data_IF_199114997221
#
_entry.id   IF_199114997221
#
_cell.length_a   1.000
_cell.length_b   1.000
_cell.length_c   1.000
_cell.angle_alpha   90.00
_cell.angle_beta   90.00
_cell.angle_gamma   90.00
#
_symmetry.space_group_name_H-M   'P 1'
#
loop_
_entity.id
_entity.type
_entity.pdbx_description
1 polymer ?
#
# COMPACT_ATOMS: atom_id res chain seq x y z
N UNK A 1 16.72 16.68 7.80
CA UNK A 1 16.62 17.74 7.90
C UNK A 1 15.91 18.00 9.04
N UNK A 2 15.81 18.97 9.74
CA UNK A 2 15.09 19.60 10.80
C UNK A 2 13.80 20.75 10.30
N UNK A 3 12.54 20.26 10.70
CA UNK A 3 11.73 20.97 10.12
C UNK A 3 10.93 21.56 11.30
N UNK A 4 10.58 23.22 11.32
CA UNK A 4 9.66 23.28 12.35
C UNK A 4 7.87 23.18 11.95
N UNK A 5 7.61 22.19 13.08
CA UNK A 5 5.83 21.88 12.79
C UNK A 5 5.02 22.70 13.15
N UNK A 6 3.90 23.47 12.62
CA UNK A 6 2.95 23.86 12.97
C UNK A 6 1.12 23.52 13.01
N UNK A 7 0.75 23.21 13.95
CA UNK A 7 -0.69 22.93 13.90
C UNK A 7 -1.76 23.70 14.12
N UNK A 8 -2.30 24.10 13.45
CA UNK A 8 -3.22 25.54 13.37
C UNK A 8 -4.97 24.31 13.32
N UNK A 9 -5.81 24.64 14.17
CA UNK A 9 -6.69 23.65 14.63
C UNK A 9 -7.53 24.75 14.31
N UNK A 10 -8.67 24.49 13.32
CA UNK A 10 -10.18 24.79 12.88
C UNK A 10 -11.18 23.42 13.17
N UNK A 11 -12.53 24.65 12.45
CA UNK A 11 -13.25 23.34 12.00
C UNK A 11 -13.46 22.86 11.04
N UNK A 12 -14.26 21.84 10.83
CA UNK A 12 -14.44 20.83 9.54
C UNK A 12 -14.94 21.21 8.19
N UNK A 13 -15.97 22.48 9.05
CA UNK A 13 -16.80 22.94 7.82
C UNK A 13 -15.64 24.45 7.09
N UNK A 14 -14.80 24.58 8.06
CA UNK A 14 -13.91 25.56 7.61
C UNK A 14 -12.38 25.45 6.81
N UNK A 15 -12.10 24.57 7.00
CA UNK A 15 -11.32 23.29 6.46
C UNK A 15 -10.40 24.04 4.74
N UNK A 16 -11.79 24.05 3.89
CA UNK A 16 -11.16 24.86 2.58
C UNK A 16 -10.59 26.11 2.80
N UNK A 17 -11.70 26.63 3.44
CA UNK A 17 -10.96 28.67 3.72
C UNK A 17 -9.98 28.85 4.05
N UNK A 18 -9.74 28.08 5.29
CA UNK A 18 -8.43 28.17 6.09
C UNK A 18 -7.63 27.50 5.53
N UNK A 19 -7.31 26.65 4.45
CA UNK A 19 -6.20 26.08 3.80
C UNK A 19 -5.53 26.85 2.41
N UNK A 20 -7.16 27.89 2.12
CA UNK A 20 -6.93 28.82 1.18
C UNK A 20 -6.17 29.97 1.49
N UNK A 21 -6.40 30.73 3.07
CA UNK A 21 -5.92 31.17 3.41
C UNK A 21 -4.27 31.24 4.06
N UNK A 22 -3.94 29.88 4.28
CA UNK A 22 -2.39 29.31 4.27
C UNK A 22 -1.51 29.58 2.90
N UNK A 23 -2.34 29.11 1.77
CA UNK A 23 -1.89 28.67 0.62
C UNK A 23 -1.57 30.66 -0.05
N UNK A 24 -2.57 31.68 0.40
CA UNK A 24 -1.93 33.19 -0.06
C UNK A 24 -1.04 33.47 0.89
N UNK A 25 -0.62 32.62 2.24
CA UNK A 25 -0.10 32.86 3.00
C UNK A 25 1.69 32.56 2.20
N UNK A 26 1.38 31.88 1.58
CA UNK A 26 2.92 31.45 0.60
C UNK A 26 2.86 29.52 1.43
N UNK A 27 2.07 29.40 1.62
CA UNK A 27 2.25 27.55 2.10
C UNK A 27 1.71 27.03 1.58
N UNK A 28 2.93 26.47 0.54
CA UNK A 28 1.83 25.41 -0.44
C UNK A 28 1.72 23.82 -0.34
N UNK A 29 2.01 23.55 1.12
CA UNK A 29 2.20 22.06 1.03
C UNK A 29 1.42 22.06 2.96
N UNK A 30 0.51 21.20 2.97
CA UNK A 30 -0.05 20.73 4.31
C UNK A 30 -0.68 19.82 4.43
N UNK A 31 -0.98 19.06 5.56
CA UNK A 31 -1.76 18.01 5.48
C UNK A 31 -2.93 18.57 6.48
N UNK A 32 -4.22 17.84 6.14
CA UNK A 32 -5.51 17.79 7.40
C UNK A 32 -5.73 16.57 7.48
N UNK A 33 -5.77 16.91 9.33
CA UNK A 33 -5.94 15.59 10.12
C UNK A 33 -7.89 16.42 10.48
N UNK A 34 -8.80 15.87 9.45
CA UNK A 34 -10.10 15.70 10.14
C UNK A 34 -11.06 14.14 10.30
N UNK A 35 -11.99 14.47 10.76
CA UNK A 35 -12.87 12.97 10.72
C UNK A 35 -14.27 13.40 9.70
N UNK A 36 -14.34 13.85 8.66
CA UNK A 36 -15.05 14.19 8.16
C UNK A 36 -15.27 13.19 7.18
N UNK A 37 -16.62 12.53 6.52
CA UNK A 37 -16.91 11.21 6.22
C UNK A 37 -16.35 11.57 4.24
N UNK A 38 -15.66 10.89 3.80
CA UNK A 38 -15.27 10.71 2.45
C UNK A 38 -16.01 10.42 1.82
N UNK A 39 -16.97 11.12 0.38
CA UNK A 39 -17.85 10.84 -0.13
C UNK A 39 -17.39 9.68 -0.68
N UNK A 40 -18.64 8.83 -1.28
CA UNK A 40 -18.57 7.52 -2.58
C UNK A 40 -17.44 7.74 -3.82
N UNK A 41 -17.50 9.02 -4.11
CA UNK A 41 -17.05 9.16 -4.90
C UNK A 41 -15.52 9.81 -4.96
N UNK A 42 -14.73 10.18 -3.98
CA UNK A 42 -13.44 10.35 -3.15
C UNK A 42 -13.03 8.80 -3.11
N UNK A 43 -14.08 7.59 -1.90
CA UNK A 43 -13.62 6.47 -2.24
C UNK A 43 -12.81 6.07 -3.40
N UNK A 44 -13.70 6.14 -4.29
CA UNK A 44 -13.34 5.41 -5.60
C UNK A 44 -12.37 5.94 -6.49
N UNK A 45 -12.21 7.48 -6.12
CA UNK A 45 -11.10 7.80 -6.52
C UNK A 45 -9.62 7.47 -5.83
N UNK A 46 -9.87 7.58 -4.69
CA UNK A 46 -8.89 7.28 -3.56
C UNK A 46 -8.66 5.45 -3.24
N UNK A 47 -9.18 4.73 -4.44
CA UNK A 47 -9.42 2.92 -4.44
C UNK A 47 -9.48 2.37 -2.96
N UNK A 48 -10.58 3.18 -1.90
CA UNK A 48 -10.53 2.80 -0.71
C UNK A 48 -11.62 2.02 -0.46
N UNK A 49 -11.57 0.45 -0.67
CA UNK A 49 -12.83 -0.66 -0.24
C UNK A 49 -13.35 -0.41 0.87
N UNK A 50 -12.96 0.05 2.53
CA UNK A 50 -13.24 0.24 3.52
C UNK A 50 -12.92 1.09 4.06
N UNK A 51 -13.28 2.11 4.78
CA UNK A 51 -13.15 3.19 5.44
C UNK A 51 -13.50 2.68 7.05
N UNK A 52 -12.99 3.01 7.90
CA UNK A 52 -13.33 3.11 9.60
C UNK A 52 -14.75 4.00 9.68
N UNK A 53 -15.59 3.38 10.14
CA UNK A 53 -16.75 4.48 10.90
C UNK A 53 -16.03 5.77 11.72
N UNK A 54 -15.87 7.10 11.33
CA UNK A 54 -15.10 7.87 12.02
C UNK A 54 -16.84 9.08 11.92
N UNK A 55 -16.60 9.53 13.68
CA UNK A 55 -17.84 10.25 13.83
C UNK A 55 -17.19 12.21 13.92
N UNK A 56 -17.72 12.57 12.92
CA UNK A 56 -17.20 14.06 13.07
C UNK A 56 -17.54 15.06 14.00
N UNK A 57 -16.55 15.15 14.71
CA UNK A 57 -16.22 15.81 15.73
C UNK A 57 -16.45 17.69 15.66
N UNK A 58 -16.29 17.90 14.36
CA UNK A 58 -16.25 19.37 14.03
C UNK A 58 -15.40 20.28 13.97
N UNK A 59 -14.05 19.47 14.38
CA UNK A 59 -12.71 19.54 14.70
C UNK A 59 -11.63 19.11 13.66
N UNK A 60 -10.94 20.12 12.58
CA UNK A 60 -9.84 20.02 11.96
C UNK A 60 -8.66 20.82 12.59
N UNK A 61 -7.71 20.00 11.83
CA UNK A 61 -6.10 20.59 11.90
C UNK A 61 -5.37 20.41 10.67
N UNK A 62 -4.61 21.43 10.69
CA UNK A 62 -3.89 21.55 9.38
C UNK A 62 -2.48 21.76 10.07
N UNK A 63 -1.28 20.87 9.13
CA UNK A 63 -0.19 20.99 9.75
C UNK A 63 0.61 21.42 8.88
N UNK A 64 1.46 22.12 8.96
CA UNK A 64 1.91 22.83 7.52
C UNK A 64 3.81 22.75 8.41
N UNK A 65 4.93 22.37 7.91
CA UNK A 65 6.12 23.07 8.06
C UNK A 65 6.89 24.22 7.10
N UNK A 66 7.43 24.83 7.96
CA UNK A 66 8.59 25.26 7.55
C UNK A 66 10.20 25.20 7.89
N UNK A 67 11.25 25.36 6.70
CA UNK A 67 12.54 24.86 7.35
C UNK A 67 13.13 25.65 8.26
N UNK A 68 13.99 24.71 9.17
CA UNK A 68 14.74 24.84 10.34
C UNK A 68 15.13 26.23 10.37
N UNK A 69 15.97 26.28 8.83
CA UNK A 69 16.68 27.66 8.45
C UNK A 69 15.92 28.84 8.11
N UNK A 70 14.81 29.13 8.09
CA UNK A 70 13.87 29.79 8.00
C UNK A 70 14.05 31.07 8.79
N UNK A 71 14.36 32.32 8.54
CA UNK A 71 15.03 33.52 9.75
C UNK A 71 13.62 33.83 10.13
N UNK A 72 13.64 34.01 11.42
CA UNK A 72 12.49 34.42 12.56
C UNK A 72 11.91 35.37 11.74
N UNK A 73 12.21 36.16 11.33
CA UNK A 73 11.95 37.46 11.00
C UNK A 73 10.81 37.10 9.38
N UNK A 74 11.28 36.33 8.59
CA UNK A 74 10.52 35.79 7.83
C UNK A 74 9.24 34.55 8.04
N UNK A 75 9.78 33.84 9.39
CA UNK A 75 8.59 32.80 10.24
C UNK A 75 7.45 33.96 10.57
N UNK A 76 8.01 35.09 11.15
CA UNK A 76 7.11 35.66 12.23
C UNK A 76 5.76 36.29 10.96
N UNK A 77 6.88 36.78 9.98
CA UNK A 77 5.92 37.55 8.79
C UNK A 77 4.74 36.63 8.49
N UNK A 78 5.24 35.42 7.72
CA UNK A 78 4.09 34.44 7.76
C UNK A 78 3.51 34.06 8.30
N UNK A 79 3.67 33.94 9.55
CA UNK A 79 1.97 33.70 10.59
C UNK A 79 1.59 35.01 10.62
N UNK A 80 2.08 35.87 10.86
CA UNK A 80 1.15 37.47 10.80
C UNK A 80 0.47 37.29 9.71
N UNK A 81 0.74 37.02 8.72
CA UNK A 81 -0.05 37.40 7.45
C UNK A 81 -1.26 35.93 7.46
N UNK A 82 -1.07 34.84 7.92
CA UNK A 82 -2.32 33.70 7.92
C UNK A 82 -2.56 34.29 9.31
N UNK A 83 -2.40 34.36 10.36
CA UNK A 83 -3.23 35.52 11.74
C UNK A 83 -4.19 36.15 11.20
N UNK A 84 -3.59 37.24 10.44
CA UNK A 84 -4.77 38.67 9.76
C UNK A 84 -5.76 37.72 8.80
N UNK A 85 -5.24 37.03 7.92
CA UNK A 85 -6.18 36.55 7.12
C UNK A 85 -7.67 35.49 7.89
N UNK A 86 -7.04 34.59 8.75
CA UNK A 86 -8.21 34.02 10.19
C UNK A 86 -8.58 35.08 10.75
N UNK A 87 -8.16 36.33 11.03
CA UNK A 87 -9.32 37.49 11.54
C UNK A 87 -10.32 37.92 10.75
N UNK A 88 -9.88 37.84 9.35
CA UNK A 88 -10.92 38.18 8.02
C UNK A 88 -11.88 37.43 7.78
N UNK A 89 -11.74 35.99 7.91
CA UNK A 89 -12.65 34.97 7.96
C UNK A 89 -13.41 34.75 9.08
N UNK A 90 -13.31 35.06 10.36
CA UNK A 90 -13.96 34.68 11.41
C UNK A 90 -15.27 35.94 11.24
N UNK A 91 -15.03 37.07 10.15
CA UNK A 91 -15.80 37.54 9.83
C UNK A 91 -17.23 37.08 9.52
N UNK A 92 -17.17 35.82 8.52
CA UNK A 92 -18.46 34.85 7.84
C UNK A 92 -18.34 33.55 8.12
N UNK A 93 -17.10 33.09 8.82
CA UNK A 93 -17.60 31.44 9.14
C UNK A 93 -17.04 31.25 10.47
N UNK A 94 -17.72 30.15 10.96
CA UNK A 94 -16.71 30.04 12.52
C UNK A 94 -15.15 28.89 11.73
N UNK A 95 -14.55 29.69 12.51
CA UNK A 95 -13.11 29.12 11.69
C UNK A 95 -12.23 28.13 13.52
N UNK A 96 -13.27 28.39 14.30
CA UNK A 96 -13.18 27.43 16.15
C UNK A 96 -11.90 28.59 16.49
N UNK A 97 -11.29 27.39 17.04
CA UNK A 97 -10.24 28.03 17.77
C UNK A 97 -8.96 29.02 16.99
N UNK A 98 -9.08 28.93 15.51
CA UNK A 98 -8.01 29.13 14.78
C UNK A 98 -6.73 29.30 15.71
N UNK A 99 -6.03 28.39 16.52
CA UNK A 99 -4.85 28.45 17.50
C UNK A 99 -3.72 27.79 16.88
N UNK A 100 -2.50 28.53 16.20
CA UNK A 100 -1.49 27.76 16.38
C UNK A 100 -0.58 27.54 16.79
N UNK A 101 0.23 26.16 16.71
CA UNK A 101 0.84 25.72 17.94
C UNK A 101 2.05 25.15 17.21
N UNK A 102 3.10 25.43 17.97
CA UNK A 102 4.58 25.08 17.10
C UNK A 102 5.44 24.28 17.82
N UNK A 103 5.50 23.16 16.89
CA UNK A 103 6.47 21.99 17.31
C UNK A 103 7.59 21.65 16.64
N UNK A 104 8.71 21.48 16.99
CA UNK A 104 9.79 20.54 16.52
C UNK A 104 9.51 19.03 15.65
N UNK A 105 9.76 19.12 14.50
CA UNK A 105 9.95 17.48 13.79
C UNK A 105 11.03 17.39 13.12
N UNK A 106 12.12 16.35 13.72
CA UNK A 106 13.13 15.84 13.04
C UNK A 106 12.63 14.61 12.49
N UNK A 107 13.15 14.75 11.17
CA UNK A 107 12.95 13.12 9.83
C UNK A 107 12.70 12.12 10.72
N UNK A 108 13.58 12.02 11.74
CA UNK A 108 13.12 10.77 12.52
C UNK A 108 12.42 10.19 12.91
N UNK A 109 11.70 11.59 13.75
CA UNK A 109 10.36 11.08 13.95
C UNK A 109 9.27 10.65 13.25
N UNK A 110 9.32 11.36 12.55
CA UNK A 110 8.36 10.66 11.06
C UNK A 110 8.78 9.67 10.18
N UNK A 111 10.39 9.27 10.09
CA UNK A 111 10.54 7.99 9.42
C UNK A 111 10.46 6.85 10.29
N UNK A 112 10.33 7.14 11.89
CA UNK A 112 10.11 6.14 12.56
C UNK A 112 8.72 5.75 13.36
N UNK A 113 7.84 7.10 13.24
CA UNK A 113 6.77 6.45 13.73
C UNK A 113 5.94 5.21 13.14
N UNK A 114 5.90 5.29 12.04
CA UNK A 114 5.02 4.11 11.31
C UNK A 114 5.88 2.83 11.71
N UNK A 115 7.20 2.92 11.65
CA UNK A 115 7.62 1.15 12.73
C UNK A 115 7.40 0.92 13.89
N UNK A 116 6.35 1.51 15.11
CA UNK A 116 5.71 1.73 16.06
C UNK A 116 4.55 0.69 15.58
N UNK A 117 3.67 1.09 14.54
CA UNK A 117 2.58 0.23 14.56
C UNK A 117 2.90 -1.17 13.46
N UNK A 118 3.92 -1.19 13.09
CA UNK A 118 4.42 -2.63 12.16
C UNK A 118 4.76 -3.73 13.14
N UNK A 119 3.97 -4.58 13.96
CA UNK A 119 4.87 -5.79 14.87
C UNK A 119 4.41 -6.98 14.27
N UNK A 120 5.55 -7.79 15.25
CA UNK A 120 5.35 -9.06 14.65
C UNK A 120 4.84 -9.72 14.32
N UNK A 121 3.61 -10.62 13.50
CA UNK A 121 2.59 -11.68 13.31
C UNK A 121 2.96 -12.60 12.53
N UNK A 122 2.25 -13.63 12.74
CA UNK A 122 2.53 -15.20 12.44
C UNK A 122 1.21 -15.44 11.58
N UNK A 123 1.46 -16.18 10.20
CA UNK A 123 0.75 -16.77 9.12
C UNK A 123 1.21 -18.29 9.40
N UNK A 124 -0.10 -19.09 9.79
CA UNK A 124 -0.02 -20.41 10.44
C UNK A 124 1.37 -20.81 11.08
N UNK A 125 2.49 -21.28 10.42
CA UNK A 125 3.70 -21.23 10.75
C UNK A 125 4.54 -20.64 10.00
N UNK A 126 4.67 -19.56 9.62
CA UNK A 126 5.36 -18.27 9.11
C UNK A 126 5.27 -17.13 10.06
N UNK A 127 6.49 -16.58 10.98
CA UNK A 127 6.63 -15.45 11.08
C UNK A 127 7.13 -14.63 9.95
N UNK A 128 6.23 -13.53 10.42
CA UNK A 128 6.76 -12.64 9.36
C UNK A 128 7.08 -10.52 10.65
N UNK A 129 8.01 -10.32 10.42
CA UNK A 129 8.64 -9.51 11.40
C UNK A 129 9.79 -8.27 10.71
N UNK A 130 9.22 -7.23 11.30
CA UNK A 130 10.41 -6.13 10.32
C UNK A 130 11.68 -6.72 11.10
N UNK A 131 12.76 -6.13 10.42
CA UNK A 131 14.65 -6.44 10.91
C UNK A 131 14.39 -5.82 12.28
N UNK A 132 14.10 -4.56 12.79
CA UNK A 132 13.79 -3.73 13.92
C UNK A 132 13.78 -4.51 15.22
N UNK A 133 12.60 -5.81 14.81
CA UNK A 133 11.62 -5.99 15.90
C UNK A 133 12.64 -7.45 16.68
N UNK A 134 12.71 -7.15 17.58
CA UNK A 134 13.38 -8.75 18.29
C UNK A 134 12.34 -9.84 18.98
N UNK A 135 12.23 -11.06 18.09
CA UNK A 135 10.78 -11.97 18.73
C UNK A 135 11.75 -12.80 19.68
N UNK A 136 11.23 -13.24 20.43
CA UNK A 136 11.44 -14.66 21.57
C UNK A 136 10.58 -15.59 21.06
N UNK A 137 11.42 -16.82 20.90
CA UNK A 137 11.07 -18.12 20.27
C UNK A 137 10.80 -18.52 19.40
N UNK A 138 11.60 -17.54 18.64
CA UNK A 138 11.44 -17.46 16.77
C UNK A 138 11.69 -19.13 16.43
N UNK A 139 12.11 -19.85 17.07
CA UNK A 139 12.36 -21.11 16.81
C UNK A 139 10.85 -22.26 16.78
N UNK A 140 10.39 -21.73 17.18
CA UNK A 140 8.86 -22.49 17.33
C UNK A 140 8.08 -21.98 15.74
N UNK A 141 8.92 -21.00 14.72
CA UNK A 141 8.11 -21.34 13.61
C UNK A 141 8.93 -22.20 12.30
N UNK A 142 8.40 -22.27 11.20
CA UNK A 142 9.37 -22.71 10.82
C UNK A 142 9.72 -22.05 9.47
N UNK A 143 9.06 -20.73 9.56
CA UNK A 143 9.67 -19.85 8.71
C UNK A 143 9.78 -18.87 8.93
N UNK A 144 10.65 -17.74 8.96
CA UNK A 144 11.09 -16.44 9.72
C UNK A 144 10.82 -15.78 8.66
N UNK A 145 10.45 -14.71 8.25
CA UNK A 145 10.19 -13.34 6.85
C UNK A 145 10.33 -12.08 7.59
N UNK A 146 11.61 -11.73 7.17
CA UNK A 146 11.85 -10.30 6.81
C UNK A 146 11.02 -9.02 6.37
N UNK A 147 10.41 -8.67 6.37
CA UNK A 147 9.73 -7.07 5.90
C UNK A 147 9.72 -6.01 6.50
N UNK A 148 10.47 -5.11 5.37
CA UNK A 148 10.60 -3.60 6.00
C UNK A 148 9.97 -2.65 5.36
N UNK A 149 8.47 -2.49 5.24
CA UNK A 149 7.86 -2.08 4.25
C UNK A 149 7.96 -1.25 3.74
N UNK A 150 8.75 0.18 4.35
CA UNK A 150 8.82 1.55 3.85
C UNK A 150 7.75 2.55 3.97
N UNK A 151 7.87 3.14 2.95
CA UNK A 151 6.30 3.87 2.20
C UNK A 151 5.75 2.97 1.38
N UNK A 152 6.10 1.42 0.80
CA UNK A 152 5.34 0.03 0.02
C UNK A 152 4.32 -0.24 0.92
N UNK A 153 3.26 -0.32 0.33
CA UNK A 153 2.15 -1.05 0.50
C UNK A 153 2.71 -2.96 0.69
N UNK A 154 2.31 -3.61 1.77
CA UNK A 154 2.22 -4.98 1.62
C UNK A 154 2.98 -5.40 3.21
N UNK A 155 2.51 -4.98 4.05
CA UNK A 155 2.93 -5.20 5.64
C UNK A 155 3.25 -6.97 5.58
N UNK A 156 1.68 -7.41 4.60
CA UNK A 156 1.57 -8.94 5.25
C UNK A 156 0.83 -9.24 6.19
N UNK A 157 0.09 -8.38 6.72
CA UNK A 157 -0.78 -8.37 8.19
C UNK A 157 -2.23 -8.91 7.60
N UNK A 158 -2.67 -8.12 6.49
CA UNK A 158 -4.17 -8.18 5.55
C UNK A 158 -4.22 -9.60 5.12
N UNK A 159 -5.83 -9.88 5.40
CA UNK A 159 -6.13 -10.64 5.33
C UNK A 159 -5.86 -11.15 3.90
N UNK A 160 -6.07 -10.12 3.14
CA UNK A 160 -5.36 -11.04 1.31
C UNK A 160 -3.94 -11.15 0.96
N UNK A 161 -2.91 -11.01 1.89
CA UNK A 161 -1.75 -11.49 1.78
C UNK A 161 -1.81 -12.89 2.18
N UNK A 162 -2.73 -13.64 3.45
CA UNK A 162 -2.55 -14.46 4.28
C UNK A 162 -3.26 -15.49 3.35
N UNK A 163 -4.27 -15.06 2.60
CA UNK A 163 -4.84 -16.11 1.42
C UNK A 163 -3.86 -16.21 0.65
N UNK A 164 -3.60 -14.99 -0.40
CA UNK A 164 -2.34 -15.56 -1.03
C UNK A 164 -0.70 -16.37 -0.65
N UNK A 165 -0.67 -16.19 0.73
CA UNK A 165 0.11 -17.25 1.46
C UNK A 165 0.17 -18.64 1.05
N UNK A 166 -1.23 -18.62 1.59
CA UNK A 166 -1.80 -20.30 1.63
C UNK A 166 -2.09 -20.68 0.46
N UNK A 167 -2.49 -20.10 -0.71
CA UNK A 167 -2.16 -20.65 -1.56
C UNK A 167 -0.84 -21.02 -2.09
N UNK A 168 -0.16 -20.14 -1.81
CA UNK A 168 0.85 -20.09 -2.75
C UNK A 168 1.73 -21.31 -1.94
N UNK A 169 1.35 -21.50 -0.69
CA UNK A 169 2.13 -23.12 0.05
C UNK A 169 1.91 -24.49 -0.64
N UNK A 170 0.10 -24.13 -0.87
CA UNK A 170 -0.26 -25.25 -1.29
C UNK A 170 0.11 -25.86 -2.65
N UNK A 171 0.66 -24.44 -3.68
CA UNK A 171 1.09 -25.30 -5.49
C UNK A 171 2.71 -24.72 -5.28
N UNK A 172 3.20 -24.37 -4.58
CA UNK A 172 4.19 -23.92 -5.20
C UNK A 172 5.60 -25.49 -5.39
N UNK A 173 6.20 -25.62 -5.71
CA UNK A 173 7.02 -27.00 -6.45
C UNK A 173 8.67 -26.59 -6.12
N UNK A 174 9.32 -26.89 -6.54
CA UNK A 174 10.85 -26.64 -6.50
C UNK A 174 11.37 -26.52 -7.74
N UNK A 175 10.32 -26.28 -9.17
CA UNK A 175 10.41 -26.11 -10.21
C UNK A 175 9.55 -24.88 -10.29
N UNK A 176 8.36 -24.46 -9.50
CA UNK A 176 7.66 -23.16 -10.17
C UNK A 176 8.68 -21.92 -10.27
N UNK A 177 8.18 -21.82 -11.15
CA UNK A 177 8.09 -20.21 -11.70
C UNK A 177 6.95 -19.36 -11.41
N UNK A 178 7.81 -18.28 -10.65
CA UNK A 178 6.46 -17.28 -10.25
C UNK A 178 6.72 -15.73 -10.55
N UNK A 179 5.28 -15.44 -11.65
CA UNK A 179 5.27 -14.18 -11.54
C UNK A 179 3.96 -13.36 -10.48
N UNK A 180 4.56 -12.31 -9.73
CA UNK A 180 4.20 -11.53 -8.92
C UNK A 180 3.59 -9.94 -9.56
N UNK A 181 2.33 -9.91 -9.78
CA UNK A 181 1.95 -8.52 -10.42
C UNK A 181 1.51 -7.14 -9.07
N UNK A 182 1.99 -6.53 -8.86
CA UNK A 182 1.91 -5.62 -7.94
C UNK A 182 2.79 -6.34 -6.81
N UNK A 183 3.90 -6.53 -6.87
CA UNK A 183 4.36 -6.78 -5.64
C UNK A 183 4.85 -6.22 -4.79
N UNK A 184 4.09 -4.91 -4.55
CA UNK A 184 4.54 -4.16 -3.38
C UNK A 184 5.99 -4.23 -2.47
N UNK A 185 5.98 -4.61 -1.47
CA UNK A 185 7.04 -5.07 -0.46
C UNK A 185 7.79 -6.15 -0.69
N UNK A 186 7.25 -7.22 -1.86
CA UNK A 186 7.67 -8.45 -2.61
C UNK A 186 7.41 -9.31 -1.37
N UNK A 187 6.64 -9.35 -0.49
CA UNK A 187 6.37 -10.44 0.22
C UNK A 187 5.88 -11.62 -0.35
N UNK A 188 5.06 -11.68 -0.87
CA UNK A 188 4.84 -12.83 -1.80
C UNK A 188 5.62 -14.00 -2.69
N UNK A 189 6.50 -13.15 -3.31
CA UNK A 189 7.44 -13.20 -4.32
C UNK A 189 8.98 -13.69 -2.86
N UNK A 190 9.02 -13.34 -2.43
CA UNK A 190 10.30 -13.69 -0.83
C UNK A 190 9.29 -14.91 -0.28
N UNK A 191 8.58 -14.94 0.17
CA UNK A 191 7.84 -16.07 0.48
C UNK A 191 7.79 -17.30 -0.82
N UNK A 192 7.42 -17.02 -1.94
CA UNK A 192 7.61 -18.43 -2.64
C UNK A 192 8.98 -18.73 -2.83
N UNK A 193 9.81 -17.79 -2.85
CA UNK A 193 11.27 -18.37 -3.28
C UNK A 193 11.50 -19.05 -1.66
N UNK A 194 11.07 -18.87 -0.50
CA UNK A 194 11.86 -19.98 0.79
C UNK A 194 10.40 -20.42 0.81
N UNK A 195 9.29 -21.27 0.19
CA UNK A 195 8.60 -22.06 -0.04
C UNK A 195 9.37 -23.29 -1.35
N UNK A 196 10.58 -22.67 -1.96
CA UNK A 196 10.60 -23.41 -2.87
C UNK A 196 10.61 -23.16 -4.21
N UNK A 197 9.88 -22.43 -4.63
CA UNK A 197 9.91 -21.46 -5.89
C UNK A 197 11.30 -21.52 -6.73
N UNK A 198 11.28 -21.92 -7.92
CA UNK A 198 12.57 -22.09 -8.62
C UNK A 198 13.35 -20.43 -8.60
N UNK A 199 12.41 -19.66 -9.47
CA UNK A 199 12.33 -18.45 -9.97
C UNK A 199 11.46 -17.52 -9.25
N UNK A 200 11.18 -16.19 -9.32
CA UNK A 200 10.45 -15.25 -8.87
C UNK A 200 10.47 -13.78 -9.71
N UNK A 201 10.06 -13.56 -10.24
CA UNK A 201 10.05 -11.89 -10.93
C UNK A 201 8.43 -11.23 -10.97
N UNK A 202 9.10 -10.19 -9.96
CA UNK A 202 8.07 -9.22 -9.44
C UNK A 202 7.65 -7.80 -10.46
N UNK A 203 6.54 -7.18 -10.46
CA UNK A 203 6.28 -6.20 -11.34
C UNK A 203 5.29 -5.64 -10.58
N UNK A 204 6.36 -3.99 -10.37
CA UNK A 204 4.93 -3.02 -9.79
C UNK A 204 5.18 -1.72 -10.14
N UNK A 205 4.19 -0.68 -10.27
CA UNK A 205 4.34 0.56 -10.92
C UNK A 205 4.93 1.59 -10.22
N UNK A 206 4.95 0.93 -9.00
CA UNK A 206 5.87 1.96 -8.08
C UNK A 206 7.40 1.65 -8.03
N UNK A 207 7.99 2.84 -7.87
CA UNK A 207 9.38 2.87 -7.99
C UNK A 207 10.27 2.56 -6.68
N UNK A 208 9.04 3.03 -5.29
CA UNK A 208 9.29 3.05 -4.36
C UNK A 208 9.23 0.91 -3.78
N UNK A 209 8.23 0.62 -4.32
CA UNK A 209 7.97 -0.36 -4.27
C UNK A 209 9.03 -1.68 -4.85
N UNK A 210 9.65 -1.27 -5.96
CA UNK A 210 10.35 -1.95 -6.66
C UNK A 210 11.95 -1.95 -5.72
N UNK A 211 12.03 -0.58 -5.22
CA UNK A 211 13.16 -0.66 -3.82
C UNK A 211 13.16 -1.37 -2.81
N UNK A 212 11.77 -1.53 -2.19
CA UNK A 212 12.32 -1.72 -0.99
C UNK A 212 11.75 -3.62 -1.25
N UNK A 213 11.62 -4.14 -2.59
CA UNK A 213 11.67 -5.33 -2.41
C UNK A 213 12.52 -6.21 -2.71
N UNK A 214 13.66 -5.33 -3.52
CA UNK A 214 14.56 -5.89 -3.99
C UNK A 214 16.05 -6.00 -2.45
N UNK A 215 15.39 -4.51 -1.80
CA UNK A 215 16.14 -4.59 -0.19
C UNK A 215 15.68 -5.95 0.42
N UNK A 216 14.04 -5.97 0.77
CA UNK A 216 13.42 -6.80 1.33
C UNK A 216 13.87 -8.48 0.90
N UNK A 217 14.05 -9.08 -0.05
CA UNK A 217 14.82 -9.92 -0.67
C UNK A 217 16.42 -10.20 -0.40
N UNK A 218 16.96 -9.31 -0.16
CA UNK A 218 18.55 -9.22 0.23
C UNK A 218 18.60 -9.80 1.77
N UNK A 219 17.90 -8.97 2.83
CA UNK A 219 17.34 -9.51 3.98
C UNK A 219 17.26 -10.65 4.10
N UNK A 220 16.57 -11.20 3.13
CA UNK A 220 16.02 -12.74 3.67
C UNK A 220 16.65 -14.18 2.86
N UNK A 221 18.07 -12.79 1.92
CA UNK A 221 19.32 -13.90 1.48
C UNK A 221 18.44 -15.06 0.07
N UNK A 222 17.17 -14.32 -0.52
CA UNK A 222 16.69 -15.14 -1.38
C UNK A 222 16.66 -14.03 -2.65
N UNK A 223 17.68 -13.34 -2.99
CA UNK A 223 18.01 -12.40 -4.24
C UNK A 223 18.59 -13.08 -4.69
N UNK A 224 19.13 -14.01 -4.88
CA UNK A 224 19.44 -15.07 -6.32
C UNK A 224 18.17 -15.68 -6.89
N UNK A 225 17.86 -15.61 -8.06
CA UNK A 225 17.12 -16.15 -8.72
C UNK A 225 15.38 -15.41 -8.40
N UNK A 226 15.80 -13.88 -8.29
CA UNK A 226 14.23 -13.59 -7.92
C UNK A 226 15.08 -11.70 -8.51
N UNK A 227 13.66 -11.29 -9.47
CA UNK A 227 14.11 -10.20 -10.09
C UNK A 227 12.74 -9.35 -9.61
N UNK A 228 12.88 -7.69 -9.66
CA UNK A 228 11.71 -6.63 -9.71
C UNK A 228 12.33 -5.87 -10.37
N UNK A 229 10.86 -5.52 -11.50
CA UNK A 229 10.90 -4.38 -12.01
C UNK A 229 9.86 -3.73 -12.08
N UNK A 230 10.03 -2.25 -12.03
CA UNK A 230 9.28 -1.50 -12.29
C UNK A 230 8.35 -1.44 -13.58
N UNK A 231 6.97 -1.44 -14.10
CA UNK A 231 6.17 -1.90 -15.13
C UNK A 231 4.80 -1.77 -14.98
N UNK A 232 3.95 -1.65 -15.75
CA UNK A 232 2.29 -1.76 -15.91
C UNK A 232 2.65 -3.19 -16.79
N UNK A 233 1.84 -4.36 -16.25
CA UNK A 233 1.74 -5.82 -17.29
C UNK A 233 0.22 -5.51 -18.07
N UNK A 234 -0.37 -4.59 -17.63
CA UNK A 234 -1.82 -4.60 -18.48
C UNK A 234 -1.62 -3.81 -19.95
N UNK A 235 -0.86 -2.66 -19.62
CA UNK A 235 -0.80 -2.19 -20.71
C UNK A 235 0.77 -1.43 -21.47
N UNK A 236 1.57 -2.30 -20.91
CA UNK A 236 3.22 -1.75 -21.25
C UNK A 236 3.33 -3.34 -22.40
N UNK A 237 3.89 -3.06 -23.55
CA UNK A 237 4.22 -4.09 -24.08
C UNK A 237 5.21 -4.66 -23.72
N UNK A 238 6.44 -3.69 -23.63
CA UNK A 238 7.99 -3.92 -23.59
C UNK A 238 7.90 -4.83 -22.12
N UNK A 239 7.19 -4.54 -21.09
CA UNK A 239 6.80 -5.23 -19.62
C UNK A 239 6.22 -6.39 -19.98
N UNK A 240 5.54 -7.11 -20.59
CA UNK A 240 4.73 -8.00 -21.46
C UNK A 240 6.03 -8.77 -21.31
N UNK A 241 6.53 -8.21 -22.91
CA UNK A 241 7.67 -9.12 -23.37
C UNK A 241 8.79 -8.96 -22.40
N UNK A 242 9.18 -8.35 -21.96
CA UNK A 242 10.06 -8.91 -20.64
C UNK A 242 9.73 -9.53 -19.17
N UNK A 243 8.67 -9.58 -19.13
CA UNK A 243 7.90 -10.89 -17.81
C UNK A 243 7.92 -12.23 -19.28
N UNK A 244 8.11 -12.29 -20.28
CA UNK A 244 8.11 -13.30 -21.10
C UNK A 244 6.74 -14.41 -20.70
N UNK A 245 6.29 -14.79 -21.84
CA UNK A 245 5.46 -15.65 -22.49
C UNK A 245 5.43 -17.20 -22.10
N UNK A 246 4.67 -17.93 -21.23
CA UNK A 246 3.83 -19.36 -21.26
C UNK A 246 5.35 -19.97 -20.39
N UNK A 247 5.96 -19.10 -19.38
CA UNK A 247 6.95 -19.69 -18.41
C UNK A 247 6.63 -19.51 -16.86
N UNK A 248 5.28 -19.33 -16.70
CA UNK A 248 4.90 -19.23 -15.62
C UNK A 248 4.10 -20.71 -15.10
N UNK A 249 4.22 -21.01 -13.73
CA UNK A 249 3.58 -21.84 -13.16
C UNK A 249 2.63 -21.48 -12.61
N UNK A 250 3.34 -20.14 -11.68
CA UNK A 250 2.01 -19.11 -10.77
C UNK A 250 1.90 -18.10 -11.48
N UNK A 251 0.96 -17.00 -11.49
CA UNK A 251 0.92 -15.58 -11.42
C UNK A 251 0.01 -15.74 -10.19
N UNK A 252 0.26 -14.38 -9.34
CA UNK A 252 -0.19 -14.07 -8.05
C UNK A 252 -0.36 -12.65 -8.27
N UNK A 253 -1.41 -12.09 -8.03
CA UNK A 253 -1.82 -10.69 -7.34
C UNK A 253 -2.59 -10.40 -6.41
N UNK A 254 -2.10 -9.65 -5.36
CA UNK A 254 -2.88 -9.09 -4.54
C UNK A 254 -3.03 -7.82 -4.28
N UNK A 255 -4.11 -6.91 -5.25
CA UNK A 255 -4.09 -5.83 -5.79
C UNK A 255 -5.86 -5.81 -5.96
N UNK A 256 -6.26 -4.63 -5.94
CA UNK A 256 -7.48 -3.88 -5.84
C UNK A 256 -8.34 -5.01 -7.62
N UNK A 257 -9.54 -5.06 -7.01
CA UNK A 257 -10.30 -5.98 -7.84
C UNK A 257 -10.71 -5.43 -8.95
N UNK A 258 -10.54 -3.76 -9.11
CA UNK A 258 -10.63 -3.17 -10.38
C UNK A 258 -9.19 -3.00 -11.20
N UNK A 259 -8.20 -3.82 -10.64
CA UNK A 259 -6.98 -4.11 -11.49
C UNK A 259 -6.94 -5.21 -12.26
N UNK A 260 -7.66 -6.36 -11.01
CA UNK A 260 -7.82 -7.59 -11.17
C UNK A 260 -8.27 -7.92 -12.82
N UNK A 261 -9.72 -7.42 -12.80
CA UNK A 261 -10.40 -7.45 -13.86
C UNK A 261 -9.87 -7.08 -15.14
N UNK A 262 -9.27 -6.09 -15.42
CA UNK A 262 -8.52 -5.81 -16.70
C UNK A 262 -6.86 -6.84 -16.48
N UNK A 263 -6.36 -7.04 -15.90
CA UNK A 263 -5.40 -8.11 -15.23
C UNK A 263 -5.98 -9.49 -16.21
N UNK A 264 -6.88 -10.02 -15.54
CA UNK A 264 -7.28 -11.39 -16.18
C UNK A 264 -7.73 -11.37 -17.28
N UNK A 265 -8.09 -10.31 -18.26
CA UNK A 265 -7.91 -10.39 -20.10
C UNK A 265 -6.38 -10.56 -20.40
N UNK A 266 -5.01 -10.23 -19.80
CA UNK A 266 -3.98 -10.14 -20.42
C UNK A 266 -2.99 -11.33 -19.79
N UNK A 267 -3.08 -12.10 -18.74
CA UNK A 267 -2.60 -12.89 -18.18
C UNK A 267 -2.34 -14.05 -18.63
N UNK A 268 -3.35 -14.38 -18.78
CA UNK A 268 -3.42 -15.90 -19.34
C UNK A 268 -1.90 -16.81 -20.55
N UNK A 269 -1.32 -15.44 -21.04
CA UNK A 269 -0.50 -15.48 -21.98
C UNK A 269 0.93 -15.87 -21.35
N UNK A 270 1.05 -15.84 -20.05
CA UNK A 270 2.21 -15.41 -19.44
C UNK A 270 2.44 -17.03 -18.33
N UNK A 271 1.14 -17.12 -18.56
CA UNK A 271 1.62 -19.19 -17.89
C UNK A 271 1.68 -19.60 -18.49
N UNK A 272 1.83 -21.05 -18.20
CA UNK A 272 1.88 -22.02 -19.03
C UNK A 272 1.07 -22.80 -18.64
N UNK A 273 0.38 -23.98 -19.58
CA UNK A 273 -1.17 -24.44 -19.56
C UNK A 273 -1.00 -25.40 -18.56
N UNK A 274 -1.86 -25.19 -17.66
CA UNK A 274 -2.10 -25.92 -16.31
C UNK A 274 -1.70 -25.14 -15.21
N UNK A 275 -1.04 -24.21 -15.40
CA UNK A 275 -0.45 -22.98 -14.95
C UNK A 275 -1.55 -22.12 -14.19
N UNK A 276 -1.38 -21.73 -12.82
CA UNK A 276 -2.15 -21.32 -11.91
C UNK A 276 -2.23 -19.78 -11.94
N UNK A 277 -3.47 -19.01 -11.89
CA UNK A 277 -3.69 -17.52 -11.51
C UNK A 277 -4.43 -17.00 -10.23
N UNK A 278 -3.56 -17.25 -8.77
CA UNK A 278 -3.99 -16.73 -7.48
C UNK A 278 -3.91 -15.42 -7.58
N UNK A 279 -5.51 -14.77 -7.60
CA UNK A 279 -5.76 -12.88 -7.32
C UNK A 279 -6.35 -13.21 -5.50
N UNK A 280 -5.84 -11.69 -4.94
CA UNK A 280 -6.57 -11.49 -3.83
C UNK A 280 -6.61 -10.13 -3.44
N UNK A 281 -6.78 -9.35 -2.83
CA UNK A 281 -7.07 -7.99 -2.68
C UNK A 281 -8.53 -7.99 -3.25
N UNK A 282 -9.99 -8.67 -2.53
CA UNK A 282 -10.82 -8.49 -3.60
C UNK A 282 -11.70 -8.82 -2.25
N UNK A 283 -12.71 -7.91 -2.47
CA UNK A 283 -13.98 -7.64 -1.26
C UNK A 283 -15.07 -7.95 -1.71
N UNK A 284 -15.48 -8.95 -0.72
CA UNK A 284 -16.74 -9.76 -0.60
C UNK A 284 -17.46 -9.52 -1.65
N UNK A 285 -18.09 -8.38 -1.86
CA UNK A 285 -19.41 -7.86 -2.65
C UNK A 285 -18.50 -7.80 -4.36
N UNK A 286 -17.08 -7.62 -4.50
CA UNK A 286 -16.58 -7.39 -5.80
C UNK A 286 -16.47 -9.04 -6.14
N UNK A 287 -16.44 -9.68 -5.52
CA UNK A 287 -16.41 -11.40 -5.88
C UNK A 287 -16.87 -11.59 -7.19
N UNK A 288 -18.32 -11.13 -7.10
CA UNK A 288 -18.72 -11.72 -8.46
C UNK A 288 -18.41 -11.26 -9.96
N UNK A 289 -17.61 -10.29 -9.71
CA UNK A 289 -16.97 -9.23 -10.69
C UNK A 289 -15.98 -9.66 -11.41
N UNK A 290 -15.15 -9.88 -10.46
CA UNK A 290 -13.94 -10.78 -10.54
C UNK A 290 -14.32 -12.24 -10.71
N UNK A 291 -14.40 -13.07 -10.57
CA UNK A 291 -14.86 -14.51 -11.20
C UNK A 291 -15.27 -14.40 -12.68
N UNK A 292 -16.53 -13.19 -12.77
CA UNK A 292 -16.68 -12.98 -13.67
C UNK A 292 -15.99 -12.77 -15.09
N UNK A 293 -15.18 -11.91 -15.22
CA UNK A 293 -13.64 -11.45 -15.89
C UNK A 293 -13.13 -12.45 -16.24
N UNK A 294 -12.42 -13.52 -14.81
CA UNK A 294 -11.86 -14.01 -14.98
C UNK A 294 -12.45 -15.19 -15.99
N UNK A 295 -13.72 -15.85 -15.93
CA UNK A 295 -14.19 -16.53 -17.17
C UNK A 295 -14.97 -16.14 -18.51
N UNK A 296 -14.56 -14.50 -18.02
CA UNK A 296 -14.77 -14.27 -19.75
C UNK A 296 -13.69 -14.77 -20.66
N UNK A 297 -12.33 -14.60 -20.00
CA UNK A 297 -11.27 -15.16 -20.57
C UNK A 297 -11.46 -16.57 -20.73
N UNK A 298 -11.42 -16.98 -22.22
CA UNK A 298 -11.53 -18.59 -22.83
C UNK A 298 -10.65 -19.13 -22.24
N UNK A 299 -8.92 -18.72 -21.75
CA UNK A 299 -8.46 -19.91 -21.44
C UNK A 299 -7.93 -19.95 -20.00
N UNK A 300 -8.61 -19.67 -19.57
CA UNK A 300 -8.92 -19.50 -17.80
C UNK A 300 -10.25 -19.96 -17.45
N UNK A 301 -10.19 -20.77 -16.23
CA UNK A 301 -11.29 -21.66 -15.49
C UNK A 301 -10.78 -21.17 -13.85
N UNK A 302 -12.08 -20.64 -13.51
CA UNK A 302 -12.18 -20.65 -12.07
C UNK A 302 -12.19 -21.89 -11.42
N UNK A 303 -11.05 -22.28 -10.24
CA UNK A 303 -10.29 -23.40 -9.71
C UNK A 303 -10.88 -23.71 -8.18
N UNK A 304 -10.84 -22.28 -7.75
CA UNK A 304 -11.09 -22.40 -6.04
C UNK A 304 -11.08 -21.07 -5.60
N UNK A 305 -12.28 -20.50 -4.77
CA UNK A 305 -12.34 -19.62 -4.42
C UNK A 305 -12.11 -19.82 -2.61
N UNK A 306 -11.55 -19.23 -2.03
CA UNK A 306 -10.90 -19.01 -0.89
C UNK A 306 -11.62 -17.67 -0.13
N UNK A 307 -11.93 -17.86 1.24
CA UNK A 307 -12.43 -16.63 1.66
C UNK A 307 -12.00 -15.97 3.19
N UNK A 308 -11.66 -14.89 4.02
CA UNK A 308 -11.43 -14.83 4.94
C UNK A 308 -11.66 -13.45 5.57
N UNK A 309 -12.75 -13.44 6.75
CA UNK A 309 -13.53 -12.11 6.56
C UNK A 309 -14.00 -11.68 5.57
N UNK A 310 -14.44 -10.21 4.99
CA UNK A 310 -14.62 -9.53 4.41
C UNK A 310 -14.12 -9.89 2.74
N UNK A 311 -12.74 -10.43 3.21
CA UNK A 311 -11.81 -10.94 1.21
C UNK A 311 -11.86 -12.34 1.02
N UNK A 312 -11.96 -11.96 -0.50
CA UNK A 312 -11.78 -13.20 -1.08
C UNK A 312 -10.47 -13.44 -1.87
N UNK A 313 -10.13 -14.74 -2.37
CA UNK A 313 -8.70 -14.73 -3.00
C UNK A 313 -9.82 -15.67 -3.77
N UNK A 314 -9.18 -15.31 -5.37
CA UNK A 314 -9.69 -16.53 -6.49
C UNK A 314 -8.51 -17.06 -7.44
N UNK A 315 -8.64 -18.48 -7.33
CA UNK A 315 -7.49 -19.42 -7.85
C UNK A 315 -8.17 -19.55 -9.29
N UNK A 316 -7.51 -19.33 -10.66
CA UNK A 316 -8.07 -19.76 -11.55
C UNK A 316 -6.68 -20.76 -12.49
N UNK A 317 -7.37 -21.61 -13.27
CA UNK A 317 -6.23 -22.39 -13.78
C UNK A 317 -6.54 -22.18 -15.57
N UNK A 318 -4.97 -21.55 -16.18
CA UNK A 318 -4.71 -22.05 -17.61
C UNK A 318 -5.27 -22.90 -18.30
N UNK A 319 -6.01 -23.49 -19.48
CA UNK A 319 -6.62 -24.33 -20.30
C UNK A 319 -5.53 -24.83 -20.94
#
# INVERSE_FOLDING_TARGET
MQWKKFTLETTTDAVDLVSGALMEAGIDSFEIEDKKQISEAEKEAMYIDILPELVDDGVARIIFYMDIDTSDKKEQEILDNINTQLEELRTFVDIGSGKITEGTTEDKDWINKWKEFFKPFAIDDILVKPTWENVEDIDKYKMVIEIDPGTAFGTGLHETTQLCIRQLRKYITNDTNLLDVGCGSGILSIIGRKLGAKNAFGIDIDEAAVTASIGNAKVNGVDNNIEFIKGNIIDDKEIKDKAGYGCYDIVVANILADIIIPLSKVIAPHLKRGGLFITSGIIYNKEADVVKAIEENEQLEVKEITRQKDWVSVTAIRK
#
